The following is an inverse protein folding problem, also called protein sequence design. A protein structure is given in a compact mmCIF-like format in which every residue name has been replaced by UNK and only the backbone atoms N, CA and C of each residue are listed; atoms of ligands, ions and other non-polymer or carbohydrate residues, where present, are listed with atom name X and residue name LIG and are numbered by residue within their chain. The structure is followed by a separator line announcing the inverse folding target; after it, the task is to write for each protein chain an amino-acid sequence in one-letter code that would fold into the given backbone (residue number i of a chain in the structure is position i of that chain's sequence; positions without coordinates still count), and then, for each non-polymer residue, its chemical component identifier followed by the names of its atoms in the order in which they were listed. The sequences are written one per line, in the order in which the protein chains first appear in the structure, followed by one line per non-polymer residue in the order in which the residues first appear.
data_IF_392067880099
#
_entry.id   IF_392067880099
#
_cell.length_a   1.000
_cell.length_b   1.000
_cell.length_c   1.000
_cell.angle_alpha   90.00
_cell.angle_beta   90.00
_cell.angle_gamma   90.00
#
_symmetry.space_group_name_H-M   'P 1'
#
loop_
_entity.id
_entity.type
_entity.pdbx_description
1 polymer ?
#
# COMPACT_ATOMS: atom_id res chain seq x y z
N UNK A 1 -9.22 3.70 -13.93
CA UNK A 1 -8.63 2.60 -12.76
C UNK A 1 -9.36 2.93 -12.02
N UNK A 2 -10.52 4.30 -12.01
CA UNK A 2 -11.32 4.21 -10.40
C UNK A 2 -12.17 3.22 -10.28
N UNK A 3 -12.66 1.90 -11.14
CA UNK A 3 -13.39 0.95 -11.59
C UNK A 3 -12.14 0.23 -10.97
N UNK A 4 -12.63 -0.38 -9.80
CA UNK A 4 -11.91 -1.94 -9.89
C UNK A 4 -11.95 -3.65 -10.48
N UNK A 5 -13.68 -3.35 -10.94
CA UNK A 5 -13.48 -4.48 -11.83
C UNK A 5 -13.25 -4.24 -13.62
N UNK A 6 -13.48 -3.45 -14.06
CA UNK A 6 -12.46 -2.90 -15.14
C UNK A 6 -11.43 -2.90 -15.09
N UNK A 7 -10.58 -2.05 -13.90
CA UNK A 7 -9.09 -2.70 -13.93
C UNK A 7 -8.59 -4.21 -14.11
N UNK A 8 -9.14 -4.88 -13.20
CA UNK A 8 -9.68 -6.44 -13.12
C UNK A 8 -9.46 -6.92 -13.93
N UNK A 9 -10.40 -6.48 -15.05
CA UNK A 9 -10.47 -7.08 -16.49
C UNK A 9 -9.19 -7.09 -17.69
N UNK A 10 -8.70 -5.36 -17.40
CA UNK A 10 -7.55 -5.19 -18.37
C UNK A 10 -6.34 -6.01 -17.86
N UNK A 11 -6.27 -5.75 -16.49
CA UNK A 11 -5.41 -6.91 -16.00
C UNK A 11 -4.89 -7.98 -16.34
N UNK A 12 -6.03 -8.81 -16.44
CA UNK A 12 -6.07 -10.43 -17.08
C UNK A 12 -5.79 -10.66 -18.23
N UNK A 13 -6.26 -9.25 -18.99
CA UNK A 13 -5.69 -9.18 -20.93
C UNK A 13 -4.36 -9.18 -21.03
N UNK A 14 -3.73 -8.09 -19.97
CA UNK A 14 -2.82 -8.25 -19.93
C UNK A 14 -1.70 -9.13 -19.42
N UNK A 15 -2.45 -10.27 -19.10
CA UNK A 15 -1.88 -11.57 -18.31
C UNK A 15 -0.94 -11.24 -17.16
N UNK A 16 -1.51 -10.27 -16.62
CA UNK A 16 -1.41 -10.23 -15.30
C UNK A 16 -1.96 -11.22 -14.24
N UNK A 17 -1.64 -11.79 -13.30
CA UNK A 17 -2.56 -12.62 -12.00
C UNK A 17 -3.67 -11.99 -11.67
N UNK A 18 -4.95 -12.72 -11.75
CA UNK A 18 -5.84 -11.75 -10.68
C UNK A 18 -6.61 -12.90 -10.03
N UNK A 19 -7.25 -12.57 -9.32
CA UNK A 19 -8.11 -13.33 -8.31
C UNK A 19 -9.49 -13.69 -8.92
N UNK A 20 -10.10 -14.78 -9.32
CA UNK A 20 -11.63 -14.96 -9.42
C UNK A 20 -12.59 -13.92 -8.83
N UNK A 21 -13.14 -13.33 -9.85
CA UNK A 21 -14.09 -12.11 -9.54
C UNK A 21 -15.56 -12.49 -10.54
N UNK A 22 -16.70 -11.93 -9.91
CA UNK A 22 -17.53 -12.26 -10.51
C UNK A 22 -18.86 -10.67 -10.10
N UNK A 23 -19.02 -9.71 -11.61
CA UNK A 23 -20.08 -8.58 -10.86
C UNK A 23 -21.43 -9.53 -10.83
N UNK A 24 -21.58 -8.54 -9.56
CA UNK A 24 -23.16 -9.00 -9.09
C UNK A 24 -24.40 -7.81 -9.74
N UNK A 25 -24.66 -8.58 -11.24
CA UNK A 25 -26.23 -7.95 -11.92
C UNK A 25 -27.47 -8.43 -11.27
N UNK A 26 -28.74 -7.86 -11.65
CA UNK A 26 -29.75 -7.79 -11.09
C UNK A 26 -30.45 -9.41 -11.66
N UNK A 27 -29.62 -10.47 -12.83
CA UNK A 27 -29.85 -11.55 -13.44
C UNK A 27 -28.98 -12.75 -12.39
N UNK A 28 -28.05 -12.23 -12.03
CA UNK A 28 -27.09 -13.16 -11.22
C UNK A 28 -27.46 -14.04 -10.43
N UNK A 29 -27.37 -15.37 -10.55
CA UNK A 29 -27.35 -15.97 -9.04
C UNK A 29 -26.37 -16.05 -8.25
N UNK A 30 -26.87 -15.04 -7.59
CA UNK A 30 -25.20 -15.07 -6.47
C UNK A 30 -24.89 -15.77 -5.40
N UNK A 31 -25.95 -17.23 -5.65
CA UNK A 31 -25.51 -18.01 -4.22
C UNK A 31 -24.45 -19.01 -5.39
N UNK A 32 -25.12 -19.06 -6.72
CA UNK A 32 -24.14 -20.01 -7.56
C UNK A 32 -23.09 -19.42 -7.97
N UNK A 33 -22.67 -17.78 -8.24
CA UNK A 33 -21.67 -17.43 -8.14
C UNK A 33 -20.84 -17.41 -7.65
N UNK A 34 -21.19 -17.36 -5.93
CA UNK A 34 -20.57 -17.69 -4.82
C UNK A 34 -20.07 -19.25 -4.89
N UNK A 35 -20.76 -19.86 -5.29
CA UNK A 35 -19.95 -21.60 -5.42
C UNK A 35 -19.38 -21.95 -6.26
N UNK A 36 -19.42 -21.12 -7.25
CA UNK A 36 -17.96 -21.47 -8.32
C UNK A 36 -16.84 -20.68 -8.30
N UNK A 37 -16.80 -19.35 -7.70
CA UNK A 37 -15.51 -18.74 -6.63
C UNK A 37 -15.04 -19.67 -5.84
N UNK A 38 -15.82 -20.14 -4.73
CA UNK A 38 -15.71 -20.91 -3.86
C UNK A 38 -15.37 -19.85 -2.11
N UNK A 39 -16.13 -20.44 -1.44
CA UNK A 39 -15.99 -19.82 0.27
C UNK A 39 -14.55 -20.05 0.67
N UNK A 40 -14.33 -19.24 1.20
CA UNK A 40 -14.81 -17.81 1.75
C UNK A 40 -14.70 -16.56 0.14
N UNK A 41 -16.23 -16.16 0.30
CA UNK A 41 -15.77 -14.98 -0.94
C UNK A 41 -15.66 -13.26 -0.18
N UNK A 42 -15.30 -12.43 -1.11
CA UNK A 42 -15.24 -11.07 -0.44
C UNK A 42 -16.63 -10.75 -1.53
N UNK A 43 -17.53 -9.56 -0.75
CA UNK A 43 -17.97 -9.05 -0.77
C UNK A 43 -17.55 -7.10 -1.18
N UNK A 44 -17.01 -6.98 -2.52
CA UNK A 44 -16.69 -5.49 -2.93
C UNK A 44 -17.78 -4.53 -3.42
N UNK A 45 -17.31 -3.15 -3.01
CA UNK A 45 -17.71 -2.13 -3.84
C UNK A 45 -16.51 -1.77 -4.99
N UNK A 46 -17.25 -1.67 -6.48
CA UNK A 46 -16.45 -1.92 -7.43
C UNK A 46 -15.87 -0.33 -7.44
N UNK A 47 -16.56 0.68 -7.36
CA UNK A 47 -15.50 2.21 -6.90
C UNK A 47 -15.12 2.35 -5.79
N UNK A 48 -14.57 3.49 -5.08
CA UNK A 48 -13.95 3.83 -4.62
C UNK A 48 -12.56 3.25 -3.79
N UNK A 49 -11.96 2.86 -2.11
CA UNK A 49 -10.77 2.72 -1.62
C UNK A 49 -10.84 2.66 -0.28
N UNK A 50 -9.73 2.33 0.43
CA UNK A 50 -9.70 2.22 1.46
C UNK A 50 -10.54 1.03 2.33
N UNK A 51 -10.90 0.30 1.86
CA UNK A 51 -11.66 -1.16 2.82
C UNK A 51 -13.02 -1.17 2.74
N UNK A 52 -13.94 0.29 2.02
CA UNK A 52 -15.22 0.40 2.63
C UNK A 52 -15.90 -0.28 1.72
N UNK A 53 -17.11 -0.77 2.16
CA UNK A 53 -17.61 -1.82 1.79
C UNK A 53 -17.27 -3.36 1.50
N UNK A 54 -16.11 -3.71 1.76
CA UNK A 54 -15.72 -4.72 1.86
C UNK A 54 -16.78 -5.62 2.76
N UNK A 55 -17.01 -7.04 2.80
CA UNK A 55 -17.78 -7.54 3.42
C UNK A 55 -16.98 -9.35 3.15
N UNK A 56 -16.55 -10.14 4.11
CA UNK A 56 -16.10 -11.23 4.17
C UNK A 56 -17.49 -12.18 4.28
N UNK A 57 -17.76 -13.37 3.57
CA UNK A 57 -18.54 -14.52 4.05
C UNK A 57 -18.14 -15.47 3.33
N UNK A 58 -17.90 -16.42 4.28
CA UNK A 58 -17.31 -17.22 4.74
C UNK A 58 -18.32 -18.83 4.74
N UNK A 59 -19.46 -18.68 4.45
CA UNK A 59 -20.32 -19.76 4.09
C UNK A 59 -21.77 -18.90 3.31
N UNK A 60 -22.70 -20.15 2.28
CA UNK A 60 -23.76 -19.04 1.77
C UNK A 60 -24.70 -18.49 2.33
N UNK A 61 -24.99 -18.96 3.81
CA UNK A 61 -25.53 -18.33 4.79
C UNK A 61 -25.38 -16.74 4.74
N UNK A 62 -26.23 -15.75 4.65
CA UNK A 62 -25.64 -14.25 4.97
C UNK A 62 -25.42 -13.83 3.56
N UNK A 63 -25.18 -14.28 2.79
CA UNK A 63 -24.26 -13.30 1.78
C UNK A 63 -25.34 -12.51 0.97
N UNK A 64 -26.62 -13.04 1.12
CA UNK A 64 -27.43 -12.08 0.20
C UNK A 64 -27.54 -10.64 1.27
N UNK A 65 -27.60 -10.82 2.58
CA UNK A 65 -27.62 -9.68 3.07
C UNK A 65 -26.09 -9.05 3.21
N UNK A 66 -24.88 -9.55 3.14
CA UNK A 66 -23.55 -8.87 2.99
C UNK A 66 -23.58 -7.88 1.53
N UNK A 67 -24.07 -8.58 0.33
CA UNK A 67 -24.50 -7.85 -1.25
C UNK A 67 -25.04 -6.71 -0.72
N UNK A 68 -26.64 -6.85 -0.46
CA UNK A 68 -27.44 -5.57 0.07
C UNK A 68 -26.89 -4.97 0.71
N UNK A 69 -26.32 -5.43 1.84
CA UNK A 69 -25.41 -4.12 2.86
C UNK A 69 -24.30 -3.52 2.01
N UNK A 70 -23.45 -3.93 1.33
CA UNK A 70 -22.65 -3.62 0.25
C UNK A 70 -23.09 -2.60 -0.32
N UNK A 71 -24.21 -2.99 -1.15
CA UNK A 71 -24.86 -2.17 -2.31
C UNK A 71 -25.04 -0.90 -1.82
N UNK A 72 -25.79 -0.60 -0.25
CA UNK A 72 -26.31 0.52 0.06
C UNK A 72 -25.15 1.32 0.73
N UNK A 73 -23.95 0.65 1.03
CA UNK A 73 -22.54 1.17 1.67
C UNK A 73 -22.14 1.76 0.35
N UNK A 74 -22.15 1.08 -0.60
CA UNK A 74 -21.69 1.95 -1.80
C UNK A 74 -22.15 2.75 -2.27
N UNK A 75 -23.21 2.92 -2.94
CA UNK A 75 -24.52 3.67 -3.38
C UNK A 75 -24.18 5.16 -2.09
N UNK A 76 -24.20 4.98 -1.26
CA UNK A 76 -24.26 6.22 -0.19
C UNK A 76 -22.78 6.60 0.04
N UNK A 77 -21.90 6.03 -0.25
CA UNK A 77 -20.51 6.88 -0.05
C UNK A 77 -19.75 7.45 -1.57
N UNK A 78 -20.26 6.63 -2.71
CA UNK A 78 -20.01 6.62 -3.75
C UNK A 78 -20.79 6.91 -5.08
N UNK A 79 -22.37 6.89 -4.61
CA UNK A 79 -22.71 7.50 -5.85
C UNK A 79 -23.17 5.88 -6.82
N UNK A 80 -22.39 5.25 -6.40
CA UNK A 80 -22.47 4.01 -7.34
C UNK A 80 -22.59 2.13 -6.48
N UNK A 81 -23.60 1.72 -6.96
CA UNK A 81 -24.13 0.81 -6.12
C UNK A 81 -23.48 -0.60 -6.99
N UNK A 82 -22.73 -0.65 -7.54
CA UNK A 82 -22.34 -1.74 -8.51
C UNK A 82 -21.20 -2.62 -6.89
N UNK A 83 -21.30 -3.87 -7.08
CA UNK A 83 -20.51 -4.41 -6.14
C UNK A 83 -20.08 -5.92 -6.76
N UNK A 84 -18.98 -6.48 -6.83
CA UNK A 84 -18.76 -7.91 -6.78
C UNK A 84 -18.22 -8.80 -6.10
N UNK A 85 -18.42 -10.18 -6.12
CA UNK A 85 -17.71 -11.16 -5.32
C UNK A 85 -16.02 -11.30 -5.90
N UNK A 86 -15.54 -11.63 -4.93
CA UNK A 86 -13.79 -12.25 -5.16
C UNK A 86 -13.80 -13.10 -4.08
N UNK A 87 -12.45 -14.12 -4.66
CA UNK A 87 -11.80 -14.72 -3.84
C UNK A 87 -11.49 -14.63 -2.77
N UNK A 88 -12.04 -15.09 -1.83
CA UNK A 88 -10.80 -14.50 -0.30
C UNK A 88 -9.61 -15.60 0.12
N UNK A 89 -8.86 -14.80 0.31
CA UNK A 89 -7.41 -15.40 1.06
C UNK A 89 -7.30 -15.44 2.60
N UNK A 90 -7.49 -16.16 2.65
CA UNK A 90 -7.10 -16.13 4.43
C UNK A 90 -5.91 -15.72 4.88
N UNK A 91 -4.54 -16.01 4.27
CA UNK A 91 -3.55 -15.71 4.57
C UNK A 91 -3.02 -14.92 3.44
N UNK A 92 -3.15 -14.30 2.89
CA UNK A 92 -1.94 -12.94 2.07
C UNK A 92 -1.09 -12.22 2.35
N UNK A 93 -0.18 -11.69 1.99
CA UNK A 93 0.97 -10.58 2.50
C UNK A 93 0.11 -9.45 0.93
N UNK A 94 0.63 -8.09 2.02
CA UNK A 94 0.48 -7.10 0.51
C UNK A 94 2.04 -6.55 0.30
N UNK A 95 2.26 -6.73 -0.98
CA UNK A 95 3.35 -6.52 -1.57
C UNK A 95 3.40 -5.82 -3.16
N UNK A 96 3.67 -4.96 -3.17
CA UNK A 96 3.64 -3.54 -4.19
C UNK A 96 4.65 -3.59 -4.96
N UNK A 97 4.63 -3.34 -5.79
CA UNK A 97 6.03 -3.21 -7.65
C UNK A 97 5.81 -1.74 -7.14
N UNK A 98 7.00 -0.94 -6.89
CA UNK A 98 7.10 0.34 -7.83
C UNK A 98 7.53 0.59 -8.96
N UNK A 99 6.57 1.35 -10.10
CA UNK A 99 6.73 1.76 -11.37
C UNK A 99 7.46 2.99 -11.74
N UNK A 100 8.39 2.87 -12.11
CA UNK A 100 8.52 4.27 -13.09
C UNK A 100 8.74 4.16 -14.56
N UNK A 101 7.92 5.62 -15.38
CA UNK A 101 7.73 5.28 -17.02
C UNK A 101 8.49 6.42 -16.98
N UNK A 102 8.71 6.83 -18.33
CA UNK A 102 8.73 8.13 -19.12
C UNK A 102 7.89 8.10 -20.20
N UNK A 103 8.27 9.51 -21.05
CA UNK A 103 7.12 9.69 -21.99
C UNK A 103 8.19 9.03 -23.37
N UNK A 104 9.27 8.79 -23.43
CA UNK A 104 9.80 8.07 -24.08
C UNK A 104 9.70 6.92 -24.93
N UNK A 105 8.81 5.90 -23.67
CA UNK A 105 9.07 4.41 -23.83
C UNK A 105 9.85 3.52 -22.74
N UNK A 106 10.48 4.04 -21.94
CA UNK A 106 11.25 3.57 -20.95
C UNK A 106 10.49 3.51 -20.36
N UNK A 107 10.49 2.30 -19.23
CA UNK A 107 9.43 1.43 -17.99
C UNK A 107 10.19 0.96 -17.50
N UNK A 108 10.51 0.70 -15.79
CA UNK A 108 11.42 0.09 -14.81
C UNK A 108 10.38 -0.55 -13.78
N UNK A 109 10.87 -1.23 -13.20
CA UNK A 109 10.26 -1.38 -11.48
C UNK A 109 11.05 -1.20 -10.97
N UNK A 110 11.37 -0.78 -9.84
CA UNK A 110 12.17 -0.10 -8.24
C UNK A 110 11.84 -1.44 -7.31
N UNK A 111 11.36 -2.27 -7.91
CA UNK A 111 11.58 -3.85 -7.25
C UNK A 111 10.11 -3.50 -5.89
N UNK A 112 10.25 -4.48 -5.09
CA UNK A 112 8.85 -4.76 -4.21
C UNK A 112 9.19 -3.84 -3.16
N UNK A 113 7.89 -3.68 -2.20
CA UNK A 113 7.78 -3.08 -1.13
C UNK A 113 6.87 -4.34 0.08
N UNK A 114 7.18 -4.19 1.10
CA UNK A 114 6.27 -5.40 1.72
C UNK A 114 5.05 -4.23 2.32
N UNK A 115 4.28 -4.16 3.11
CA UNK A 115 2.89 -3.77 3.62
C UNK A 115 1.97 -4.11 4.11
N UNK A 116 2.24 -5.22 4.49
CA UNK A 116 1.64 -6.33 5.58
C UNK A 116 1.62 -5.85 7.18
N UNK A 117 1.93 -5.18 7.45
CA UNK A 117 2.04 -4.57 8.62
C UNK A 117 0.87 -3.55 8.69
N UNK A 118 -0.33 -3.95 8.90
CA UNK A 118 -1.51 -3.11 8.75
C UNK A 118 -2.45 -2.83 9.82
N UNK A 119 -3.04 -1.54 10.73
CA UNK A 119 -4.21 -1.74 11.22
C UNK A 119 -5.39 -1.40 11.13
N UNK A 120 -6.06 -1.98 10.44
CA UNK A 120 -7.52 -1.73 10.15
C UNK A 120 -7.61 -1.40 8.88
N UNK A 121 -6.92 -1.94 7.54
CA UNK A 121 -6.11 -1.65 6.47
C UNK A 121 -5.80 -0.38 6.36
N UNK A 122 -4.95 0.26 7.60
CA UNK A 122 -4.18 1.22 7.02
C UNK A 122 -2.56 0.42 7.51
N UNK A 123 -1.64 0.99 6.84
CA UNK A 123 -0.07 0.79 6.62
C UNK A 123 0.16 1.57 7.72
N UNK A 124 0.99 1.13 8.46
CA UNK A 124 1.74 1.49 9.24
C UNK A 124 3.17 1.24 9.89
N UNK A 125 3.52 0.35 9.21
CA UNK A 125 5.30 -0.38 9.00
C UNK A 125 5.23 -0.65 7.31
N UNK A 126 6.40 0.30 7.24
CA UNK A 126 6.70 -0.77 5.47
C UNK A 126 8.10 -0.60 5.10
N UNK A 127 8.31 -1.87 4.48
CA UNK A 127 9.84 -2.49 4.51
C UNK A 127 10.06 -2.92 2.91
N UNK A 128 11.48 -2.66 2.39
CA UNK A 128 12.23 -3.08 1.26
C UNK A 128 13.33 -3.62 1.83
N UNK A 129 13.92 -4.86 1.23
CA UNK A 129 12.91 -5.60 0.16
C UNK A 129 11.71 -6.62 0.73
N UNK A 130 10.50 -7.44 0.81
CA UNK A 130 9.81 -7.94 1.16
C UNK A 130 10.36 -9.31 2.11
N UNK A 131 10.39 -9.69 2.98
CA UNK A 131 11.05 -11.15 3.70
C UNK A 131 10.71 -12.37 3.20
N UNK A 132 9.56 -11.82 2.32
CA UNK A 132 8.51 -13.35 2.00
C UNK A 132 9.13 -13.53 0.27
N UNK A 133 9.30 -12.65 -0.59
CA UNK A 133 9.85 -12.86 -2.32
C UNK A 133 11.15 -12.98 -2.35
N UNK A 134 10.82 -14.37 -3.07
CA UNK A 134 12.09 -14.69 -3.35
C UNK A 134 12.82 -13.97 -4.63
N UNK A 135 13.91 -14.52 -5.36
CA UNK A 135 14.06 -14.11 -6.56
C UNK A 135 13.23 -14.20 -7.49
N UNK A 136 12.87 -15.57 -7.69
CA UNK A 136 11.86 -15.87 -8.88
C UNK A 136 10.58 -15.06 -8.75
N UNK A 137 9.88 -14.98 -7.41
CA UNK A 137 8.87 -14.15 -7.51
C UNK A 137 9.15 -12.57 -7.84
N UNK A 138 10.18 -12.22 -7.32
CA UNK A 138 10.54 -10.70 -7.52
C UNK A 138 10.41 -10.56 -8.90
N UNK A 139 11.11 -11.80 -9.86
CA UNK A 139 11.02 -11.46 -11.50
C UNK A 139 9.40 -11.49 -11.61
N UNK A 140 8.75 -12.81 -11.07
CA UNK A 140 7.52 -13.00 -11.96
C UNK A 140 6.68 -11.69 -11.24
N UNK A 141 6.68 -10.69 -10.22
CA UNK A 141 5.93 -9.65 -9.78
C UNK A 141 6.57 -8.74 -10.75
N UNK A 142 7.31 -8.48 -10.96
CA UNK A 142 8.28 -7.55 -11.55
C UNK A 142 7.54 -7.26 -13.22
N UNK A 143 8.27 -8.50 -14.12
CA UNK A 143 7.59 -8.49 -14.78
C UNK A 143 5.42 -8.17 -15.29
N UNK A 144 5.01 -9.12 -14.04
CA UNK A 144 3.72 -8.39 -14.40
C UNK A 144 3.37 -6.72 -14.32
N UNK A 145 4.23 -6.16 -13.08
CA UNK A 145 3.83 -4.80 -12.80
C UNK A 145 4.14 -3.92 -14.08
N UNK A 146 5.12 -4.69 -15.02
CA UNK A 146 5.68 -3.83 -15.93
C UNK A 146 4.61 -4.36 -17.53
N UNK A 147 3.88 -5.34 -17.58
CA UNK A 147 3.11 -6.09 -17.92
C UNK A 147 1.89 -4.86 -18.01
N UNK A 148 1.14 -4.47 -16.72
CA UNK A 148 0.04 -3.97 -16.32
C UNK A 148 0.63 -2.52 -16.45
N UNK A 149 1.75 -1.60 -16.39
CA UNK A 149 1.91 -0.49 -16.96
C UNK A 149 1.90 -0.28 -18.52
N UNK A 150 2.65 -1.29 -18.91
CA UNK A 150 2.38 -0.75 -20.33
C UNK A 150 1.17 -1.24 -21.30
N UNK A 151 0.26 -2.11 -20.53
CA UNK A 151 -1.11 -1.83 -21.11
C UNK A 151 -1.73 -0.79 -20.66
N UNK A 152 -1.28 -0.31 -20.20
CA UNK A 152 -2.11 1.26 -19.28
C UNK A 152 -1.66 2.38 -20.30
N UNK A 153 -0.58 2.24 -20.98
CA UNK A 153 0.30 3.96 -21.44
C UNK A 153 1.03 4.40 -20.46
N UNK A 154 1.55 3.63 -19.53
CA UNK A 154 1.58 4.61 -18.02
C UNK A 154 3.35 5.27 -17.87
N UNK A 155 3.14 6.14 -17.59
CA UNK A 155 4.07 7.67 -17.32
C UNK A 155 3.97 7.63 -15.83
N UNK A 156 5.50 7.95 -15.67
CA UNK A 156 5.68 9.12 -13.96
C UNK A 156 5.58 7.82 -13.01
N UNK A 157 5.98 7.90 -11.72
CA UNK A 157 5.51 7.42 -10.64
C UNK A 157 4.47 6.57 -10.69
N UNK A 158 4.64 5.46 -10.21
CA UNK A 158 3.22 4.37 -9.93
C UNK A 158 3.80 3.21 -9.07
N UNK A 159 2.60 2.75 -8.74
CA UNK A 159 2.77 1.46 -7.98
C UNK A 159 1.45 0.64 -8.66
N UNK A 160 1.79 -0.98 -8.51
CA UNK A 160 1.15 -2.08 -8.70
C UNK A 160 1.05 -2.56 -7.44
N UNK A 161 -0.41 -3.04 -6.93
CA UNK A 161 -0.42 -3.39 -5.50
C UNK A 161 -0.92 -5.21 -6.05
N UNK A 162 -0.28 -6.28 -4.94
CA UNK A 162 -0.44 -7.15 -5.38
C UNK A 162 -0.66 -8.21 -3.64
N UNK A 163 -1.89 -9.31 -4.08
CA UNK A 163 -1.73 -10.05 -2.84
C UNK A 163 -0.50 -11.37 -3.11
N UNK A 164 0.05 -11.78 -2.09
CA UNK A 164 1.51 -12.55 -2.43
C UNK A 164 0.55 -13.85 -1.35
N UNK A 165 0.25 -15.09 -1.37
CA UNK A 165 0.24 -16.10 -0.52
C UNK A 165 0.91 -17.30 -1.00
N UNK A 166 1.89 -17.92 -0.64
CA UNK A 166 2.86 -18.84 -0.84
C UNK A 166 3.93 -18.63 -1.93
N UNK A 167 3.75 -18.96 -2.98
CA UNK A 167 4.77 -18.71 -4.21
C UNK A 167 3.90 -17.94 -5.07
N UNK A 168 2.31 -17.32 -4.96
CA UNK A 168 1.31 -17.44 -5.93
C UNK A 168 1.18 -15.99 -5.36
N UNK A 169 1.06 -14.99 -6.31
CA UNK A 169 0.12 -13.33 -6.68
C UNK A 169 -0.52 -13.02 -7.43
N UNK A 170 -1.65 -12.21 -6.83
CA UNK A 170 -2.59 -11.63 -7.40
C UNK A 170 -2.94 -10.20 -7.66
N UNK A 171 -3.03 -9.44 -8.42
CA UNK A 171 -3.22 -7.86 -8.85
C UNK A 171 -4.49 -7.71 -7.91
N UNK A 172 -3.98 -6.75 -7.00
CA UNK A 172 -5.31 -5.87 -6.57
C UNK A 172 -5.61 -4.85 -6.42
N UNK A 173 -4.85 -3.69 -6.96
CA UNK A 173 -4.95 -2.26 -7.65
C UNK A 173 -3.44 -1.52 -8.03
N UNK A 174 -3.45 -0.62 -8.85
CA UNK A 174 -2.65 0.05 -9.38
C UNK A 174 -3.30 2.04 -8.65
N UNK A 175 -1.76 1.97 -8.00
CA UNK A 175 -1.56 3.83 -7.62
C UNK A 175 -0.93 4.28 -8.36
N UNK A 176 -1.96 5.43 -9.23
CA UNK A 176 -1.19 6.26 -10.42
C UNK A 176 -0.75 7.50 -9.34
N UNK A 177 -0.09 7.20 -8.51
CA UNK A 177 0.80 8.18 -7.79
C UNK A 177 2.00 7.97 -6.79
N UNK A 178 2.49 8.60 -6.54
CA UNK A 178 3.69 8.16 -5.70
C UNK A 178 3.32 7.74 -4.24
N UNK A 179 3.57 6.73 -3.66
CA UNK A 179 2.76 6.89 -2.16
C UNK A 179 3.60 7.18 -1.40
N UNK A 180 3.63 7.11 0.27
CA UNK A 180 3.88 7.30 1.37
C UNK A 180 4.99 7.08 1.56
N UNK A 181 5.50 5.49 1.35
CA UNK A 181 5.97 4.00 1.68
C UNK A 181 7.54 4.27 0.58
N UNK A 182 7.37 5.29 -0.66
CA UNK A 182 8.14 5.29 -1.58
C UNK A 182 9.68 5.18 -0.92
N UNK A 183 10.13 6.11 0.37
CA UNK A 183 11.33 6.26 0.75
C UNK A 183 12.21 4.85 1.02
N UNK A 184 11.34 4.08 1.31
CA UNK A 184 11.93 2.29 1.41
C UNK A 184 12.62 1.42 0.25
N UNK A 185 11.88 2.25 -0.90
CA UNK A 185 12.55 1.54 -1.70
C UNK A 185 14.10 2.96 -2.51
N UNK A 186 13.54 4.18 -2.17
CA UNK A 186 14.79 4.64 -2.54
C UNK A 186 16.06 4.49 -1.93
N UNK A 187 15.90 4.36 -0.58
CA UNK A 187 17.00 3.70 0.55
C UNK A 187 17.65 2.51 0.22
N UNK A 188 17.09 1.77 -0.45
CA UNK A 188 17.39 0.57 -1.09
C UNK A 188 18.29 0.50 -2.49
N UNK A 189 17.88 1.25 -3.18
CA UNK A 189 18.04 1.44 -4.45
C UNK A 189 18.87 2.71 -5.29
N UNK A 190 19.20 3.86 -4.21
CA UNK A 190 20.04 4.89 -4.01
C UNK A 190 19.29 5.62 -5.21
N UNK A 191 17.59 6.06 -5.53
CA UNK A 191 17.49 6.95 -6.44
C UNK A 191 16.44 7.53 -5.44
N UNK A 192 16.82 9.08 -6.00
CA UNK A 192 15.81 9.60 -5.82
C UNK A 192 14.08 9.69 -7.19
N UNK A 193 13.09 8.95 -6.42
CA UNK A 193 12.03 8.87 -7.52
C UNK A 193 11.18 10.19 -7.54
N UNK A 194 11.21 11.17 -6.34
CA UNK A 194 10.49 12.29 -7.00
C UNK A 194 11.27 13.32 -7.58
N UNK A 195 12.55 13.05 -7.74
CA UNK A 195 13.43 13.78 -8.39
C UNK A 195 12.76 13.23 -10.18
N UNK A 196 12.70 11.52 -9.95
CA UNK A 196 12.87 11.29 -11.11
C UNK A 196 11.35 12.00 -12.40
N UNK A 197 10.33 11.91 -10.87
CA UNK A 197 8.81 12.58 -11.36
C UNK A 197 9.39 13.91 -11.91
N UNK A 198 10.16 14.84 -11.57
CA UNK A 198 9.94 16.10 -11.82
C UNK A 198 10.58 16.20 -13.33
N UNK A 199 12.03 15.14 -13.75
CA UNK A 199 12.43 15.11 -14.78
C UNK A 199 11.44 14.64 -15.81
N UNK A 200 10.35 13.55 -15.69
CA UNK A 200 9.76 13.16 -16.14
C UNK A 200 8.58 14.02 -16.67
N UNK A 201 7.87 14.70 -15.97
CA UNK A 201 7.55 15.98 -16.35
C UNK A 201 7.82 17.34 -17.18
N UNK A 202 8.94 17.25 -16.91
CA UNK A 202 9.94 18.26 -17.68
C UNK A 202 10.16 17.83 -19.19
N UNK A 203 9.89 16.84 -19.37
CA UNK A 203 10.28 15.94 -20.66
C UNK A 203 11.28 15.16 -20.45
N UNK A 204 12.04 14.97 -19.66
CA UNK A 204 13.27 14.24 -19.75
C UNK A 204 12.92 12.61 -19.81
N UNK A 205 14.15 11.53 -20.61
CA UNK A 205 14.10 10.45 -20.21
C UNK A 205 14.84 10.59 -18.34
N UNK A 206 13.71 8.60 -18.27
CA UNK A 206 14.82 8.38 -17.15
C UNK A 206 16.01 8.37 -17.00
N UNK A 207 16.83 8.44 -15.71
CA UNK A 207 18.14 8.83 -15.86
C UNK A 207 18.47 7.12 -15.20
N UNK A 208 18.33 6.20 -15.28
CA UNK A 208 18.80 5.06 -15.59
C UNK A 208 17.55 3.62 -16.01
N UNK A 209 17.98 2.64 -16.39
CA UNK A 209 17.70 1.78 -17.08
C UNK A 209 17.52 0.40 -15.60
N UNK A 210 16.66 -0.44 -16.37
CA UNK A 210 16.22 -1.46 -15.60
C UNK A 210 18.05 -2.42 -14.67
N UNK A 211 18.74 -2.59 -15.57
CA UNK A 211 20.27 -3.23 -15.36
C UNK A 211 20.90 -2.63 -14.43
N UNK A 212 20.78 -1.31 -14.26
CA UNK A 212 21.69 0.05 -13.39
C UNK A 212 20.41 0.31 -12.10
N UNK A 213 19.95 -0.86 -11.84
CA UNK A 213 19.07 -1.14 -10.17
C UNK A 213 19.32 -2.14 -9.70
N UNK A 214 19.63 -2.40 -8.60
CA UNK A 214 20.03 -3.27 -7.32
C UNK A 214 19.71 -3.11 -6.05
N UNK A 215 19.40 -4.26 -5.27
CA UNK A 215 18.80 -3.77 -3.91
C UNK A 215 20.30 -3.79 -3.06
N UNK A 216 20.36 -3.04 -1.95
CA UNK A 216 21.52 -2.73 -0.89
C UNK A 216 20.82 -2.66 -0.13
N UNK A 217 20.88 -3.53 1.20
CA UNK A 217 20.42 -3.51 2.26
C UNK A 217 18.90 -4.28 2.48
N UNK A 218 18.38 -3.18 3.63
CA UNK A 218 17.12 -3.57 3.78
C UNK A 218 16.29 -1.94 4.19
N UNK A 219 15.66 -1.57 4.37
CA UNK A 219 15.08 -0.45 4.77
C UNK A 219 13.32 -0.96 5.17
N UNK A 220 13.29 0.00 6.26
CA UNK A 220 11.93 0.11 6.89
C UNK A 220 11.57 1.39 7.32
N UNK A 221 10.40 1.83 7.31
CA UNK A 221 9.84 3.32 7.22
C UNK A 221 8.93 2.85 8.22
N UNK A 222 8.07 3.43 9.55
CA UNK A 222 6.88 3.76 10.28
C UNK A 222 6.70 4.66 10.08
N UNK A 223 5.17 4.64 10.16
CA UNK A 223 4.57 6.23 10.33
C UNK A 223 3.63 6.73 11.63
N UNK A 224 4.23 7.53 11.69
CA UNK A 224 3.83 8.39 13.06
C UNK A 224 2.61 9.15 13.23
N UNK A 225 1.78 8.64 13.79
CA UNK A 225 0.60 9.32 13.75
C UNK A 225 0.38 9.86 15.01
N UNK A 226 -0.57 11.35 15.76
CA UNK A 226 -0.94 11.71 16.40
C UNK A 226 -2.15 11.34 17.01
N UNK A 227 -2.32 9.73 17.27
CA UNK A 227 -3.16 8.68 17.30
C UNK A 227 -3.10 8.45 18.86
N UNK A 228 -3.98 7.49 19.77
CA UNK A 228 -3.83 7.22 20.74
C UNK A 228 -4.49 5.82 21.07
N UNK A 229 -3.32 4.71 20.81
CA UNK A 229 -3.57 3.26 20.76
C UNK A 229 -4.01 2.74 22.10
N UNK A 230 -4.50 3.40 22.97
CA UNK A 230 -5.10 3.17 24.66
C UNK A 230 -6.74 3.30 24.30
N UNK A 231 -6.65 4.06 23.83
CA UNK A 231 -8.37 4.83 23.05
C UNK A 231 -8.73 4.37 21.37
N UNK A 232 -8.14 2.92 21.15
CA UNK A 232 -8.55 2.49 19.75
C UNK A 232 -8.04 3.86 18.82
N UNK A 233 -6.76 3.80 18.78
CA UNK A 233 -6.11 4.43 17.89
C UNK A 233 -6.99 5.83 17.60
N UNK A 234 -7.84 6.86 18.40
CA UNK A 234 -8.30 7.49 18.00
C UNK A 234 -7.45 8.71 17.83
N UNK A 235 -7.80 9.62 16.79
CA UNK A 235 -7.07 10.64 16.72
C UNK A 235 -7.08 11.80 18.07
N UNK A 236 -5.49 12.10 18.54
CA UNK A 236 -5.24 12.93 19.12
C UNK A 236 -4.67 14.45 18.63
N UNK A 237 -5.50 15.41 18.82
CA UNK A 237 -5.90 16.31 18.03
C UNK A 237 -5.01 17.58 19.21
N UNK A 238 -4.54 18.64 18.98
CA UNK A 238 -3.22 19.46 19.47
C UNK A 238 -2.09 20.22 19.57
N UNK A 239 -1.78 20.90 20.26
CA UNK A 239 -0.55 21.41 19.78
C UNK A 239 1.18 20.31 19.65
N UNK A 240 1.77 20.77 18.85
CA UNK A 240 3.15 19.99 19.16
C UNK A 240 3.98 20.97 19.74
N UNK A 241 4.20 20.81 21.44
CA UNK A 241 4.72 21.55 22.18
C UNK A 241 6.54 21.08 22.05
N UNK A 242 7.16 20.43 21.41
CA UNK A 242 8.08 19.59 21.04
C UNK A 242 8.19 19.03 20.09
N UNK A 243 8.98 19.00 19.03
CA UNK A 243 9.17 17.68 17.88
C UNK A 243 10.57 17.78 17.52
N UNK A 244 11.67 16.86 18.21
CA UNK A 244 12.93 17.02 18.24
C UNK A 244 13.17 15.37 17.67
N UNK A 245 13.34 15.39 16.32
CA UNK A 245 14.15 14.10 15.76
C UNK A 245 14.96 13.78 16.01
N UNK A 246 15.29 12.58 16.83
CA UNK A 246 16.56 11.34 16.71
C UNK A 246 16.95 11.92 15.78
N UNK A 247 18.64 11.98 16.61
CA UNK A 247 19.79 12.53 15.98
C UNK A 247 20.61 11.36 15.78
N UNK A 248 20.70 9.55 16.21
CA UNK A 248 21.03 8.63 15.94
C UNK A 248 20.12 8.16 15.06
N UNK A 249 21.14 7.16 14.10
CA UNK A 249 20.87 5.93 13.63
C UNK A 249 20.63 6.14 12.31
N UNK A 250 21.21 7.83 11.85
CA UNK A 250 21.33 7.86 10.47
C UNK A 250 19.23 7.66 9.61
N UNK A 251 18.55 8.13 10.51
CA UNK A 251 17.42 7.94 10.01
C UNK A 251 16.84 9.00 8.95
N UNK A 252 16.23 9.06 8.28
CA UNK A 252 15.22 9.89 7.37
C UNK A 252 13.95 10.26 8.06
N UNK A 253 13.55 11.68 8.12
CA UNK A 253 12.70 12.13 8.77
C UNK A 253 11.57 12.72 7.93
N UNK A 254 10.46 12.59 6.90
CA UNK A 254 10.07 12.77 6.23
C UNK A 254 8.69 13.53 7.37
N UNK A 255 8.96 15.06 7.40
CA UNK A 255 7.90 16.08 8.73
C UNK A 255 6.82 16.37 8.21
N UNK A 256 5.33 16.49 8.55
CA UNK A 256 4.78 17.50 8.23
C UNK A 256 4.62 18.20 9.23
N UNK A 257 5.30 18.94 10.62
CA UNK A 257 4.83 19.09 11.68
C UNK A 257 6.68 19.81 12.32
N UNK A 258 6.58 20.76 12.07
CA UNK A 258 7.38 21.27 13.77
C UNK A 258 6.84 21.66 14.57
N UNK A 259 8.01 22.20 15.78
CA UNK A 259 7.39 22.82 17.20
C UNK A 259 6.57 23.75 16.72
N UNK A 260 5.65 24.06 17.75
CA UNK A 260 4.54 25.26 17.68
C UNK A 260 3.33 24.89 16.42
N UNK A 261 3.41 23.61 15.94
CA UNK A 261 2.10 23.61 15.11
C UNK A 261 0.93 23.03 15.27
N UNK A 262 0.20 22.71 15.17
CA UNK A 262 -1.29 22.59 15.48
C UNK A 262 -1.91 20.73 14.56
N UNK A 263 -2.22 19.93 15.76
CA UNK A 263 -2.82 18.87 14.27
C UNK A 263 -3.73 19.14 15.06
N UNK A 264 -4.97 18.76 13.94
CA UNK A 264 -6.25 19.27 13.87
C UNK A 264 -7.04 17.88 13.39
N UNK A 265 -8.21 17.53 13.63
CA UNK A 265 -9.42 16.25 13.08
C UNK A 265 -9.44 16.32 11.55
N UNK A 266 -9.33 17.70 10.73
CA UNK A 266 -9.82 17.89 9.59
C UNK A 266 -9.20 16.87 8.34
N UNK A 267 -7.79 16.56 8.64
CA UNK A 267 -6.43 16.38 8.04
C UNK A 267 -5.98 14.69 8.50
N UNK A 268 -5.41 13.83 7.72
CA UNK A 268 -4.62 12.85 8.38
C UNK A 268 -4.07 13.67 9.48
N UNK A 269 -3.47 12.83 10.33
CA UNK A 269 -2.83 12.91 11.96
C UNK A 269 -1.61 11.80 11.33
N UNK A 270 -0.83 11.89 10.64
CA UNK A 270 0.06 11.53 10.32
C UNK A 270 0.88 12.54 10.74
N UNK A 271 1.72 12.66 11.60
CA UNK A 271 2.94 13.65 11.91
C UNK A 271 4.06 13.34 10.99
N UNK A 272 5.39 12.50 10.91
CA UNK A 272 5.67 12.12 9.58
C UNK A 272 6.05 10.20 9.32
N UNK A 273 6.57 10.10 8.50
CA UNK A 273 7.55 8.91 8.17
C UNK A 273 8.63 9.31 8.18
N UNK A 274 9.38 8.08 9.02
CA UNK A 274 10.41 7.46 9.48
C UNK A 274 10.83 6.43 9.18
N UNK A 275 12.13 6.78 8.63
CA UNK A 275 12.81 5.80 7.92
C UNK A 275 14.14 5.81 7.56
N UNK A 276 14.62 3.94 7.65
CA UNK A 276 16.08 3.63 8.01
C UNK A 276 16.37 2.69 7.08
N UNK A 277 17.63 2.90 7.15
CA UNK A 277 18.58 1.68 6.01
C UNK A 277 19.61 0.69 6.67
N UNK A 278 19.63 -0.18 6.76
CA UNK A 278 20.42 -0.97 7.47
C UNK A 278 21.47 -2.36 6.59
N UNK A 279 22.54 -2.92 7.08
CA UNK A 279 22.71 -4.11 6.08
C UNK A 279 21.51 -5.03 6.04
N UNK A 280 20.87 -5.31 7.33
CA UNK A 280 20.26 -6.41 7.23
C UNK A 280 18.72 -5.69 7.83
N UNK A 281 17.48 -6.64 7.47
CA UNK A 281 16.09 -6.60 8.38
C UNK A 281 16.25 -6.59 10.01
N UNK A 282 17.02 -7.03 10.70
CA UNK A 282 16.87 -7.14 12.01
C UNK A 282 17.55 -5.79 12.22
N UNK A 283 18.90 -5.61 11.71
CA UNK A 283 19.76 -4.43 12.12
C UNK A 283 18.67 -2.93 12.00
N UNK A 284 17.92 -2.90 10.49
CA UNK A 284 17.06 -1.81 10.33
C UNK A 284 15.94 -2.22 11.26
N UNK A 285 15.19 -3.19 11.74
CA UNK A 285 13.86 -2.94 13.03
C UNK A 285 14.93 -2.55 14.02
N UNK A 286 15.87 -2.77 14.69
CA UNK A 286 16.53 -2.53 15.80
C UNK A 286 16.92 -1.17 15.97
N UNK A 287 17.51 -0.83 15.01
CA UNK A 287 17.49 0.64 14.42
C UNK A 287 16.43 1.74 14.32
N UNK A 288 15.24 1.42 13.79
CA UNK A 288 13.95 2.24 13.54
C UNK A 288 13.63 1.93 15.03
N UNK A 289 13.59 1.13 15.81
CA UNK A 289 12.70 0.97 16.89
C UNK A 289 13.74 2.32 18.42
N UNK A 290 14.70 1.96 18.15
CA UNK A 290 16.08 2.99 18.92
C UNK A 290 15.43 4.59 18.14
N UNK A 291 15.34 5.36 17.02
CA UNK A 291 15.32 5.85 16.25
C UNK A 291 14.08 6.68 16.77
N UNK A 292 12.78 5.80 17.12
CA UNK A 292 11.54 6.07 17.64
C UNK A 292 11.40 6.50 19.27
N UNK A 293 12.11 5.48 19.65
CA UNK A 293 12.55 5.61 21.20
C UNK A 293 13.02 6.70 21.56
N UNK A 294 14.14 7.53 21.25
CA UNK A 294 14.70 8.72 21.10
C UNK A 294 13.88 9.99 20.40
N UNK A 295 13.43 9.75 19.64
CA UNK A 295 12.44 11.06 19.56
C UNK A 295 11.83 11.72 20.12
N UNK A 296 11.82 12.66 20.47
CA UNK A 296 10.90 13.73 21.38
C UNK A 296 10.01 14.39 20.83
N UNK A 297 8.82 13.80 21.46
CA UNK A 297 7.22 14.97 21.16
C UNK A 297 6.29 15.12 22.35
N UNK A 298 6.25 16.32 22.43
CA UNK A 298 5.63 16.71 23.57
C UNK A 298 3.79 17.42 23.07
N UNK A 299 3.34 17.09 23.68
CA UNK A 299 1.55 18.31 23.66
C UNK A 299 0.65 17.52 22.95
N UNK A 300 0.89 15.96 22.76
CA UNK A 300 -0.21 15.18 22.17
C UNK A 300 0.27 13.52 22.72
N UNK A 301 -1.28 12.89 22.07
CA UNK A 301 -0.39 11.13 22.23
C UNK A 301 -0.17 11.01 20.92
N UNK A 302 0.51 9.77 20.79
CA UNK A 302 0.75 9.63 19.51
C UNK A 302 1.36 7.51 19.19
N UNK A 303 1.57 7.44 18.34
CA UNK A 303 1.27 5.61 18.22
C UNK A 303 2.82 5.17 18.26
N UNK A 304 3.61 6.00 18.82
CA UNK A 304 5.30 5.53 19.13
C UNK A 304 5.51 4.54 19.35
N UNK A 305 5.34 4.28 20.72
CA UNK A 305 5.19 3.26 21.75
C UNK A 305 4.94 2.06 21.23
N UNK A 306 3.39 2.02 20.44
CA UNK A 306 3.03 1.01 19.97
C UNK A 306 3.74 0.60 18.57
N UNK A 307 4.53 1.46 17.88
CA UNK A 307 5.72 1.13 16.63
C UNK A 307 6.33 0.33 17.24
N UNK A 308 7.53 1.12 18.17
CA UNK A 308 8.38 0.39 18.99
C UNK A 308 8.18 -1.13 19.59
N UNK A 309 6.90 -1.16 19.79
CA UNK A 309 6.91 -2.32 20.37
C UNK A 309 6.54 -3.81 19.34
N UNK A 310 6.12 -2.95 18.15
CA UNK A 310 5.86 -3.91 16.93
C UNK A 310 7.29 -4.03 16.45
N UNK A 311 7.75 -3.57 16.41
CA UNK A 311 9.53 -3.68 15.59
C UNK A 311 10.22 -4.90 16.16
#
# INVERSE_FOLDING_TARGET
MGDKLSAKNLMTEAGVPTLPAIEITDKLDVLKAADEIGYPVLVKASAGGGGRGMRIVETQEGLEAAVEGAKREALNSFGDDTVFLEKWLDVSRHVEIQILGDTHGNLVHCFERECSIQRRHQKIIEEAPSPAVTEDIRERMGAAAIAAAKKLGYSSAGTVEFLLSGDEFWFLEVNARLQVEHPVTEEIIGKDLVREQIRVAEGEALSFNQEELSIEGHAIEARLYAENPEKNFLPSPGPVIAWEPSTIGRARFDSGVETGSIITTEFDPMIAKVTVHAPTRREAAARLARVLETTRIQGLTTNRDFLVNTL
#
